data_IF_713032197981
#
_entry.id   IF_713032197981
#
_cell.length_a   1.000
_cell.length_b   1.000
_cell.length_c   1.000
_cell.angle_alpha   90.00
_cell.angle_beta   90.00
_cell.angle_gamma   90.00
#
_symmetry.space_group_name_H-M   'P 1'
#
loop_
_entity.id
_entity.type
_entity.pdbx_description
1 polymer ?
#
# COMPACT_ATOMS: atom_id res chain seq x y z
N UNK A 1 -12.74 -46.26 30.52
CA UNK A 1 -11.55 -46.63 29.19
C UNK A 1 -12.21 -46.89 28.35
N UNK A 2 -11.56 -45.80 27.27
CA UNK A 2 -11.41 -45.99 25.47
C UNK A 2 -12.45 -46.46 24.39
N UNK A 3 -12.89 -45.84 23.84
CA UNK A 3 -11.70 -44.95 23.15
C UNK A 3 -12.78 -44.61 21.56
N UNK A 4 -12.51 -42.74 21.45
CA UNK A 4 -13.20 -42.12 20.41
C UNK A 4 -12.44 -43.12 18.92
N UNK A 5 -13.28 -43.27 18.45
CA UNK A 5 -12.48 -42.65 16.41
C UNK A 5 -13.36 -41.73 15.80
N UNK A 6 -13.76 -40.74 15.49
CA UNK A 6 -14.58 -39.54 14.96
C UNK A 6 -13.02 -39.25 13.65
N UNK A 7 -13.63 -39.76 12.50
CA UNK A 7 -12.65 -38.91 11.35
C UNK A 7 -13.39 -37.65 11.14
N UNK A 8 -12.85 -36.75 11.45
CA UNK A 8 -12.66 -35.20 11.10
C UNK A 8 -11.76 -35.23 10.28
N UNK A 9 -12.09 -34.90 8.86
CA UNK A 9 -11.64 -34.88 7.58
C UNK A 9 -11.14 -33.43 8.00
N UNK A 10 -9.95 -33.05 8.04
CA UNK A 10 -9.68 -31.76 7.89
C UNK A 10 -9.75 -31.20 6.65
N UNK A 11 -10.56 -30.38 6.40
CA UNK A 11 -11.01 -29.32 4.94
C UNK A 11 -9.44 -28.17 5.32
N UNK A 12 -8.63 -28.77 4.85
CA UNK A 12 -7.62 -27.62 4.01
C UNK A 12 -8.04 -27.02 3.09
N UNK A 13 -8.38 -25.66 4.10
CA UNK A 13 -9.07 -24.16 2.85
C UNK A 13 -7.91 -23.62 2.37
N UNK A 14 -7.46 -24.01 0.95
CA UNK A 14 -6.71 -23.48 0.54
C UNK A 14 -7.25 -22.12 0.26
N UNK A 15 -6.27 -21.12 0.50
CA UNK A 15 -6.52 -19.80 0.50
C UNK A 15 -6.50 -19.13 -0.81
N UNK A 16 -6.70 -18.76 -1.83
CA UNK A 16 -6.68 -18.09 -3.09
C UNK A 16 -5.58 -16.75 -2.73
N UNK A 17 -4.73 -16.76 -3.53
CA UNK A 17 -3.63 -15.75 -3.47
C UNK A 17 -4.12 -14.80 -4.52
N UNK A 18 -5.01 -13.32 -4.39
CA UNK A 18 -5.38 -12.63 -5.29
C UNK A 18 -4.27 -11.62 -5.67
N UNK A 19 -3.40 -11.73 -6.60
CA UNK A 19 -2.47 -10.79 -7.16
C UNK A 19 -3.25 -9.29 -7.48
N UNK A 20 -2.77 -8.14 -7.48
CA UNK A 20 -3.60 -6.84 -7.14
C UNK A 20 -4.30 -6.97 -8.46
N UNK A 21 -4.00 -7.74 -9.16
CA UNK A 21 -4.97 -7.33 -11.30
C UNK A 21 -6.06 -8.28 -10.75
N UNK A 22 -6.05 -9.12 -10.07
CA UNK A 22 -7.89 -9.63 -9.38
C UNK A 22 -8.55 -8.53 -9.13
N UNK A 23 -8.26 -7.86 -8.34
CA UNK A 23 -9.60 -7.06 -7.30
C UNK A 23 -9.90 -6.17 -8.73
N UNK A 24 -8.76 -5.50 -9.55
CA UNK A 24 -9.00 -4.53 -10.71
C UNK A 24 -10.68 -5.18 -11.81
N UNK A 25 -9.39 -6.37 -12.60
CA UNK A 25 -10.21 -7.10 -13.25
C UNK A 25 -11.44 -8.19 -12.71
N UNK A 26 -11.05 -8.70 -11.55
CA UNK A 26 -12.11 -9.16 -11.33
C UNK A 26 -13.45 -8.69 -10.09
N UNK A 27 -13.04 -8.12 -9.78
CA UNK A 27 -14.56 -7.05 -8.97
C UNK A 27 -15.12 -6.41 -10.01
N UNK A 28 -14.39 -5.66 -11.14
CA UNK A 28 -15.42 -4.74 -12.23
C UNK A 28 -16.24 -6.09 -12.94
N UNK A 29 -15.42 -7.04 -13.54
CA UNK A 29 -16.18 -8.05 -14.03
C UNK A 29 -17.41 -8.52 -13.63
N UNK A 30 -17.45 -8.80 -11.85
CA UNK A 30 -18.39 -9.53 -11.34
C UNK A 30 -19.96 -8.41 -11.05
N UNK A 31 -19.02 -6.99 -10.93
CA UNK A 31 -20.16 -5.85 -10.57
C UNK A 31 -21.33 -5.55 -12.33
N UNK A 32 -20.15 -5.87 -13.25
CA UNK A 32 -21.03 -5.50 -14.45
C UNK A 32 -21.89 -6.29 -14.65
N UNK A 33 -22.40 -7.34 -13.79
CA UNK A 33 -24.27 -8.09 -14.12
C UNK A 33 -24.90 -8.00 -13.04
N UNK A 34 -24.60 -7.28 -11.97
CA UNK A 34 -25.43 -6.83 -10.88
C UNK A 34 -25.97 -5.53 -10.76
N UNK A 35 -25.33 -4.40 -11.76
CA UNK A 35 -25.92 -3.14 -11.10
C UNK A 35 -26.81 -2.79 -12.53
N UNK A 36 -28.33 -3.12 -11.98
CA UNK A 36 -29.26 -2.48 -13.19
C UNK A 36 -29.42 -1.06 -12.64
N UNK A 37 -28.58 -0.27 -12.71
CA UNK A 37 -28.88 1.33 -12.53
C UNK A 37 -27.84 2.05 -13.13
N UNK A 38 -27.62 1.92 -14.66
CA UNK A 38 -27.57 2.70 -15.66
C UNK A 38 -26.05 4.43 -15.43
N UNK A 39 -25.19 4.27 -14.51
CA UNK A 39 -24.32 5.00 -14.03
C UNK A 39 -23.44 4.50 -13.32
N UNK A 40 -21.93 4.00 -14.43
CA UNK A 40 -20.91 3.41 -13.80
C UNK A 40 -19.87 4.57 -13.41
N UNK A 41 -19.32 4.65 -11.24
CA UNK A 41 -18.83 5.80 -10.85
C UNK A 41 -17.62 5.90 -11.53
N UNK A 42 -17.32 7.60 -11.53
CA UNK A 42 -16.11 7.84 -11.89
C UNK A 42 -14.96 6.83 -12.06
N UNK A 43 -14.64 6.10 -10.83
CA UNK A 43 -13.68 5.15 -10.39
C UNK A 43 -14.17 3.98 -11.38
N UNK A 44 -15.04 3.22 -11.44
CA UNK A 44 -15.12 1.96 -12.58
C UNK A 44 -14.71 3.06 -13.73
N UNK A 45 -14.90 4.11 -14.27
CA UNK A 45 -14.85 4.50 -15.46
C UNK A 45 -12.94 4.90 -15.74
N UNK A 46 -12.66 4.98 -15.09
CA UNK A 46 -11.06 5.15 -14.80
C UNK A 46 -10.12 3.99 -14.93
N UNK A 47 -10.88 3.00 -13.78
CA UNK A 47 -10.33 1.61 -13.23
C UNK A 47 -10.32 0.87 -14.55
N UNK A 48 -11.47 0.67 -15.28
CA UNK A 48 -11.22 0.26 -16.99
C UNK A 48 -10.35 0.56 -17.80
N UNK A 49 -10.50 1.95 -18.08
CA UNK A 49 -9.42 2.68 -19.23
C UNK A 49 -7.83 2.28 -18.80
N UNK A 50 -7.41 2.26 -17.27
CA UNK A 50 -5.95 2.17 -17.15
C UNK A 50 -5.67 0.72 -17.12
N UNK A 51 -6.64 -0.84 -16.61
CA UNK A 51 -7.17 -2.07 -16.52
C UNK A 51 -6.57 -2.08 -18.12
N UNK A 52 -6.90 -1.93 -19.14
CA UNK A 52 -7.14 -1.93 -20.43
C UNK A 52 -5.62 -0.90 -21.18
N UNK A 53 -4.49 -0.42 -20.29
CA UNK A 53 -2.93 -0.54 -20.83
C UNK A 53 -2.16 -1.45 -20.40
N UNK A 54 -2.67 -2.80 -19.81
CA UNK A 54 -1.49 -3.58 -19.38
C UNK A 54 -2.28 -4.79 -20.01
N UNK A 55 -1.26 -6.11 -20.29
CA UNK A 55 -1.28 -7.29 -20.28
C UNK A 55 -2.47 -8.15 -19.55
N UNK A 56 -2.91 -9.02 -19.90
CA UNK A 56 -3.95 -9.79 -18.91
C UNK A 56 -3.14 -11.21 -18.86
N UNK A 57 -2.19 -10.67 -17.47
CA UNK A 57 -1.71 -11.74 -16.66
C UNK A 57 -1.97 -12.97 -16.36
N UNK A 58 -1.83 -14.28 -16.57
CA UNK A 58 -2.35 -15.67 -15.77
C UNK A 58 -1.83 -15.77 -14.47
N UNK A 59 -3.08 -15.51 -13.34
CA UNK A 59 -2.71 -15.46 -11.69
C UNK A 59 -1.50 -16.30 -11.11
N UNK A 60 -1.12 -17.69 -11.71
CA UNK A 60 -0.25 -18.28 -11.59
C UNK A 60 0.95 -18.08 -11.92
N UNK A 61 1.14 -16.88 -12.77
CA UNK A 61 3.00 -16.21 -13.67
C UNK A 61 3.11 -15.42 -13.26
N UNK A 62 2.31 -14.42 -12.82
CA UNK A 62 2.82 -13.08 -11.69
C UNK A 62 4.20 -13.28 -10.67
N UNK A 63 5.15 -12.98 -10.82
CA UNK A 63 6.81 -12.75 -10.03
C UNK A 63 5.86 -12.00 -9.04
N UNK A 64 6.35 -11.95 -8.14
CA UNK A 64 5.91 -11.37 -6.46
C UNK A 64 5.70 -9.90 -6.61
N UNK A 65 7.03 -9.33 -7.31
CA UNK A 65 7.74 -8.13 -7.30
C UNK A 65 7.82 -7.64 -8.77
N UNK A 66 7.00 -8.06 -9.81
CA UNK A 66 7.53 -7.73 -11.19
C UNK A 66 6.10 -6.71 -11.49
N UNK A 67 6.29 -5.33 -11.84
CA UNK A 67 5.25 -4.81 -12.72
C UNK A 67 4.08 -5.17 -13.69
N UNK A 68 3.21 -4.86 -14.13
CA UNK A 68 2.18 -5.97 -15.13
C UNK A 68 2.76 -5.06 -16.11
N UNK A 69 3.03 -5.54 -17.55
CA UNK A 69 3.74 -5.65 -18.59
C UNK A 69 2.13 -4.63 -19.41
N UNK A 70 2.90 -3.00 -19.66
CA UNK A 70 1.70 -2.70 -20.59
C UNK A 70 1.36 -3.61 -22.00
N UNK A 71 0.58 -3.70 -22.81
CA UNK A 71 0.34 -4.00 -23.95
C UNK A 71 1.36 -3.51 -25.03
N UNK A 72 1.89 -4.42 -26.24
CA UNK A 72 2.48 -3.61 -27.29
C UNK A 72 1.57 -2.77 -27.88
N UNK A 73 0.11 -3.00 -27.83
CA UNK A 73 -0.49 -1.74 -28.57
C UNK A 73 -0.61 -1.11 -27.76
N UNK A 74 -0.12 -0.68 -26.31
CA UNK A 74 -1.10 -0.01 -25.45
C UNK A 74 -0.03 1.83 -26.33
N UNK A 75 -0.47 3.00 -26.73
CA UNK A 75 -0.34 4.36 -27.02
C UNK A 75 -0.10 5.24 -26.01
N UNK A 76 0.54 6.68 -25.86
CA UNK A 76 0.54 7.68 -25.42
C UNK A 76 -0.93 8.11 -25.09
N UNK A 77 -1.54 8.05 -26.57
CA UNK A 77 -3.30 8.29 -26.71
C UNK A 77 -3.93 7.56 -25.45
N UNK A 78 -3.93 6.33 -25.31
CA UNK A 78 -4.77 5.53 -24.52
C UNK A 78 -4.65 5.49 -23.13
N UNK A 79 -3.26 6.23 -22.64
CA UNK A 79 -2.34 6.18 -21.42
C UNK A 79 -3.04 7.70 -20.43
N UNK A 80 -3.14 8.95 -21.91
CA UNK A 80 -4.21 10.10 -21.64
C UNK A 80 -5.31 10.01 -21.35
N UNK A 81 -5.97 9.10 -22.23
CA UNK A 81 -7.52 8.92 -21.91
C UNK A 81 -7.75 8.43 -20.49
N UNK A 82 -6.84 7.47 -19.97
CA UNK A 82 -7.05 6.70 -18.16
C UNK A 82 -6.34 8.09 -17.82
N UNK A 83 -5.73 8.71 -17.87
CA UNK A 83 -5.26 9.77 -17.04
C UNK A 83 -6.49 11.24 -16.55
N UNK A 84 -7.32 11.10 -18.02
CA UNK A 84 -8.90 11.86 -18.06
C UNK A 84 -9.65 11.69 -17.13
N UNK A 85 -9.72 10.52 -17.29
CA UNK A 85 -10.36 9.65 -16.58
C UNK A 85 -10.58 9.48 -15.09
N UNK A 86 -9.51 9.64 -14.65
CA UNK A 86 -8.76 9.75 -13.38
C UNK A 86 -8.99 11.58 -12.73
N UNK A 87 -8.84 12.13 -13.56
CA UNK A 87 -8.45 13.62 -13.04
C UNK A 87 -9.99 14.17 -13.21
N UNK A 88 -11.25 13.24 -13.68
CA UNK A 88 -12.60 13.27 -13.45
C UNK A 88 -12.86 12.49 -12.16
N UNK A 89 -12.14 12.34 -11.36
CA UNK A 89 -12.49 11.56 -9.90
C UNK A 89 -13.05 12.85 -9.02
N UNK A 90 -13.86 13.20 -9.02
CA UNK A 90 -14.42 14.09 -7.45
C UNK A 90 -13.17 13.83 -6.54
N UNK A 91 -11.92 14.02 -6.34
CA UNK A 91 -11.63 13.46 -4.56
C UNK A 91 -12.79 14.30 -3.41
N UNK A 92 -13.14 15.36 -3.48
CA UNK A 92 -14.14 15.78 -2.03
C UNK A 92 -15.42 15.19 -2.38
N UNK A 93 -16.03 14.39 -3.12
CA UNK A 93 -17.22 13.61 -3.05
C UNK A 93 -16.47 12.10 -2.43
N UNK A 94 -15.70 11.80 -2.52
CA UNK A 94 -15.15 10.58 -1.98
C UNK A 94 -15.42 10.27 -0.73
N UNK A 95 -16.48 9.73 -0.18
CA UNK A 95 -17.05 9.22 1.34
C UNK A 95 -16.39 8.04 1.72
N UNK A 96 -15.36 7.47 1.17
CA UNK A 96 -14.81 6.22 1.31
C UNK A 96 -13.39 6.22 1.80
N UNK A 97 -12.46 5.15 2.14
CA UNK A 97 -10.99 5.86 2.34
C UNK A 97 -10.59 4.75 1.07
N UNK A 98 -11.11 3.61 0.71
CA UNK A 98 -11.40 2.96 -0.16
C UNK A 98 -10.86 3.28 -1.80
N UNK A 99 -12.09 4.42 -1.55
CA UNK A 99 -12.44 5.39 -2.86
C UNK A 99 -10.50 6.29 -3.20
N UNK A 100 -10.46 6.70 -1.93
CA UNK A 100 -8.64 7.66 -2.14
C UNK A 100 -8.08 6.81 -2.72
N UNK A 101 -7.78 5.37 -2.25
CA UNK A 101 -6.83 4.14 -2.01
C UNK A 101 -7.02 3.80 -3.60
N UNK A 102 -8.36 3.85 -4.03
CA UNK A 102 -8.71 3.29 -5.63
C UNK A 102 -7.55 4.43 -6.76
N UNK A 103 -8.33 5.10 -6.13
CA UNK A 103 -8.23 6.74 -7.19
C UNK A 103 -6.27 7.40 -7.64
N UNK A 104 -5.74 6.74 -6.14
CA UNK A 104 -4.35 6.82 -6.22
C UNK A 104 -3.26 5.43 -6.69
N UNK A 105 -3.94 4.11 -6.36
CA UNK A 105 -3.69 2.79 -7.56
C UNK A 105 -3.43 3.03 -8.50
N UNK A 106 -5.13 3.90 -9.42
CA UNK A 106 -5.28 4.12 -10.47
C UNK A 106 -3.92 5.32 -11.20
N UNK A 107 -4.14 5.94 -10.60
CA UNK A 107 -2.57 7.27 -10.91
C UNK A 107 -1.01 6.31 -10.57
N UNK A 108 -1.19 5.53 -9.73
CA UNK A 108 0.22 4.95 -9.65
C UNK A 108 0.22 4.13 -11.25
N UNK A 109 -0.45 3.62 -11.44
CA UNK A 109 -0.50 2.49 -13.07
C UNK A 109 -0.61 3.27 -13.72
N UNK A 110 -1.16 4.05 -14.41
CA UNK A 110 -0.79 5.34 -15.30
C UNK A 110 0.50 6.03 -15.53
N UNK A 111 1.30 5.88 -14.50
CA UNK A 111 2.63 6.31 -14.26
C UNK A 111 3.50 5.21 -14.28
N UNK A 112 2.82 4.00 -13.94
CA UNK A 112 4.23 3.01 -14.71
C UNK A 112 3.61 2.72 -15.88
N UNK A 113 2.52 3.00 -16.63
CA UNK A 113 2.60 2.66 -17.77
C UNK A 113 3.65 3.62 -19.19
N UNK A 114 3.21 4.91 -18.38
CA UNK A 114 4.09 5.89 -19.15
C UNK A 114 5.44 5.33 -19.26
N UNK A 115 6.07 5.23 -17.88
CA UNK A 115 7.61 4.55 -18.05
C UNK A 115 8.15 3.53 -18.76
N UNK A 116 7.08 2.23 -18.76
CA UNK A 116 7.06 1.28 -19.47
C UNK A 116 7.12 1.66 -21.29
N UNK A 117 5.84 2.78 -21.22
CA UNK A 117 6.04 3.23 -22.83
C UNK A 117 7.44 3.84 -23.48
N UNK A 118 7.64 4.68 -22.42
CA UNK A 118 8.98 5.57 -22.58
C UNK A 118 10.33 4.55 -22.71
N UNK A 119 10.16 3.46 -22.28
CA UNK A 119 11.59 2.67 -22.21
C UNK A 119 11.00 1.61 -23.55
N UNK A 120 9.85 1.35 -23.93
CA UNK A 120 9.76 0.83 -25.22
C UNK A 120 10.02 1.24 -26.62
N UNK A 121 9.69 3.05 -26.49
CA UNK A 121 9.72 3.64 -27.78
C UNK A 121 11.02 4.26 -27.84
N UNK A 122 12.01 4.21 -27.07
CA UNK A 122 13.50 4.13 -27.23
C UNK A 122 14.64 5.21 -28.04
N UNK A 123 14.10 6.59 -27.79
CA UNK A 123 14.49 7.45 -28.67
C UNK A 123 14.20 8.77 -28.08
N UNK A 124 15.16 9.77 -27.80
CA UNK A 124 15.54 10.73 -27.80
C UNK A 124 14.56 12.19 -28.27
N UNK A 125 14.74 13.13 -28.16
CA UNK A 125 15.22 14.87 -28.13
C UNK A 125 14.86 15.55 -26.75
N UNK A 126 16.25 15.60 -26.30
CA UNK A 126 16.75 16.77 -26.14
C UNK A 126 15.59 18.05 -25.32
N UNK A 127 16.44 17.95 -24.62
CA UNK A 127 16.58 19.54 -23.83
C UNK A 127 15.10 20.61 -23.81
N UNK A 128 14.08 20.31 -22.83
CA UNK A 128 13.41 21.68 -22.07
C UNK A 128 13.50 21.71 -21.23
N UNK A 129 14.27 23.10 -20.70
CA UNK A 129 14.83 23.20 -19.36
C UNK A 129 13.97 23.54 -17.87
N UNK A 130 13.47 22.92 -16.96
CA UNK A 130 12.86 23.21 -16.41
C UNK A 130 12.33 21.77 -15.50
N UNK A 131 12.91 22.19 -14.44
CA UNK A 131 13.12 21.57 -12.95
C UNK A 131 14.15 20.20 -13.20
N UNK A 132 15.14 20.90 -12.69
CA UNK A 132 16.34 19.44 -11.65
C UNK A 132 15.12 18.65 -11.03
N UNK A 133 15.50 17.72 -12.48
CA UNK A 133 14.51 16.48 -11.82
C UNK A 133 15.86 15.54 -10.71
N UNK A 134 15.16 15.98 -9.42
CA UNK A 134 15.85 14.95 -8.41
C UNK A 134 15.58 13.61 -8.31
N UNK A 135 16.35 12.93 -8.81
CA UNK A 135 16.27 11.46 -9.06
C UNK A 135 16.28 11.21 -7.64
N UNK A 136 14.96 10.14 -7.83
CA UNK A 136 14.65 9.61 -6.17
C UNK A 136 15.47 8.60 -6.43
N UNK A 137 16.69 8.55 -5.84
CA UNK A 137 17.38 7.23 -6.08
C UNK A 137 16.30 6.00 -5.23
N UNK A 138 16.23 5.02 -5.85
CA UNK A 138 15.08 3.83 -5.68
C UNK A 138 15.99 3.00 -4.67
N UNK A 139 14.68 2.90 -3.68
CA UNK A 139 14.80 2.52 -2.41
C UNK A 139 14.66 0.91 -2.40
N UNK A 140 15.71 0.57 -2.09
CA UNK A 140 15.97 -1.13 -1.86
C UNK A 140 15.44 -1.25 -0.43
N UNK A 141 14.79 -2.11 -0.02
CA UNK A 141 14.20 -2.50 1.25
C UNK A 141 15.16 -3.64 1.83
N UNK A 142 15.62 -2.76 3.48
CA UNK A 142 16.52 -4.52 3.70
C UNK A 142 15.42 -5.78 3.61
N UNK A 143 16.35 -7.01 4.89
CA UNK A 143 15.27 -8.50 4.41
C UNK A 143 14.74 -8.46 5.43
N UNK A 144 14.90 -7.53 6.72
CA UNK A 144 13.97 -7.51 7.72
C UNK A 144 13.46 -6.14 7.72
N UNK A 145 12.78 -5.46 6.88
CA UNK A 145 12.12 -4.77 6.73
C UNK A 145 10.40 -5.05 6.74
N UNK A 146 9.52 -4.40 7.35
CA UNK A 146 8.05 -4.62 7.58
C UNK A 146 8.22 -3.75 6.02
N UNK A 147 7.72 -4.43 4.61
CA UNK A 147 6.79 -3.31 4.09
C UNK A 147 5.75 -3.67 3.01
N UNK A 148 4.66 -2.34 3.50
CA UNK A 148 3.19 -2.14 2.67
C UNK A 148 4.10 -2.07 1.51
N UNK A 149 4.09 -3.00 0.09
CA UNK A 149 4.05 -2.30 -1.10
C UNK A 149 2.73 -3.60 -1.88
N UNK A 150 1.79 -2.49 -2.72
CA UNK A 150 1.06 -3.46 -3.98
C UNK A 150 0.10 -4.26 -3.07
N UNK A 151 -1.06 -3.96 -1.84
CA UNK A 151 -1.53 -4.11 -1.14
C UNK A 151 -1.10 -5.60 -0.34
N UNK A 152 -0.16 -5.75 -0.08
CA UNK A 152 1.03 -6.77 0.19
C UNK A 152 1.59 -6.27 1.62
N UNK A 153 1.59 -6.80 2.91
CA UNK A 153 2.11 -7.08 3.79
C UNK A 153 3.63 -7.84 3.85
N UNK A 154 4.35 -7.56 3.54
CA UNK A 154 6.07 -8.42 3.77
C UNK A 154 6.45 -8.16 5.14
N UNK A 155 7.12 -9.57 5.97
CA UNK A 155 7.69 -9.18 7.16
C UNK A 155 6.23 -9.12 7.89
N UNK A 156 5.63 -9.55 7.95
CA UNK A 156 4.35 -9.23 8.68
C UNK A 156 4.17 -10.00 9.84
N UNK A 157 5.18 -11.51 10.53
CA UNK A 157 5.52 -11.85 11.75
C UNK A 157 6.47 -11.27 12.43
N UNK A 158 7.40 -10.53 11.87
CA UNK A 158 8.39 -9.08 12.48
C UNK A 158 7.67 -7.94 13.16
N UNK A 159 6.61 -7.55 12.02
CA UNK A 159 5.72 -6.25 12.83
C UNK A 159 4.60 -6.95 14.46
N UNK A 160 4.51 -8.46 13.74
CA UNK A 160 3.51 -8.88 14.96
C UNK A 160 4.04 -9.40 15.90
N UNK A 161 5.42 -9.81 16.24
CA UNK A 161 6.52 -9.64 17.32
C UNK A 161 6.88 -9.03 17.89
N UNK A 162 7.37 -8.00 17.13
CA UNK A 162 7.15 -6.13 17.65
C UNK A 162 5.92 -5.94 18.80
N UNK A 163 4.83 -6.16 17.96
CA UNK A 163 3.89 -5.57 18.73
C UNK A 163 3.21 -6.17 19.76
N UNK A 164 3.78 -7.33 20.05
CA UNK A 164 3.79 -8.35 21.16
C UNK A 164 4.64 -7.66 22.74
N UNK A 165 5.93 -6.93 22.31
CA UNK A 165 6.73 -6.45 23.35
C UNK A 165 7.28 -5.18 23.08
N UNK A 166 6.66 -4.62 22.53
CA UNK A 166 6.91 -3.53 22.73
C UNK A 166 6.02 -2.13 23.66
N UNK A 167 6.27 -1.03 23.60
CA UNK A 167 5.48 0.04 24.37
C UNK A 167 5.32 -0.74 25.69
N UNK A 168 4.27 -0.53 26.16
CA UNK A 168 3.14 -0.82 27.07
C UNK A 168 3.19 -2.14 27.29
N UNK A 169 2.94 -2.88 26.35
CA UNK A 169 3.29 -4.87 26.46
C UNK A 169 4.71 -5.05 26.66
N UNK A 170 5.56 -4.35 27.05
CA UNK A 170 6.61 -4.62 26.81
C UNK A 170 8.15 -4.02 28.27
N UNK A 171 8.79 -4.52 28.43
CA UNK A 171 9.92 -4.07 29.24
C UNK A 171 11.00 -4.06 28.49
N UNK A 172 11.23 -4.28 27.41
CA UNK A 172 12.19 -4.19 25.97
C UNK A 172 12.53 -3.18 25.43
N UNK A 173 13.92 -2.30 25.76
CA UNK A 173 14.34 -1.36 25.03
C UNK A 173 15.49 -1.68 23.90
N UNK A 174 15.09 -3.05 23.50
CA UNK A 174 15.80 -3.64 22.34
C UNK A 174 15.16 -3.75 21.04
N UNK A 175 13.78 -3.72 20.98
CA UNK A 175 13.36 -4.65 20.04
C UNK A 175 13.38 -3.21 19.20
N UNK A 176 13.53 -3.27 17.74
CA UNK A 176 13.47 -2.02 16.83
C UNK A 176 13.30 -2.43 15.40
N UNK A 177 12.21 -2.33 14.57
CA UNK A 177 11.99 -2.53 13.19
C UNK A 177 11.76 -1.38 12.54
N UNK A 178 11.48 -1.14 10.86
CA UNK A 178 11.01 -0.67 10.15
C UNK A 178 10.59 -0.71 9.44
N UNK A 179 9.27 -0.04 9.06
CA UNK A 179 8.06 -0.39 8.62
C UNK A 179 8.33 0.26 7.11
N UNK A 180 8.46 0.26 5.77
CA UNK A 180 8.34 0.81 4.67
C UNK A 180 6.61 1.04 3.97
N UNK A 181 6.57 1.58 3.55
CA UNK A 181 5.48 1.92 2.77
C UNK A 181 5.69 2.71 1.79
N UNK A 182 5.06 1.85 0.42
CA UNK A 182 5.24 2.09 -0.72
C UNK A 182 4.11 2.86 -1.28
N UNK A 183 4.32 3.98 -1.87
CA UNK A 183 3.65 5.33 -2.06
C UNK A 183 3.89 5.17 -3.56
N UNK A 184 3.65 4.37 -4.00
CA UNK A 184 4.28 4.28 -5.76
C UNK A 184 4.78 5.54 -6.04
N UNK A 185 3.92 6.28 -7.35
CA UNK A 185 5.29 7.66 -7.86
C UNK A 185 5.60 8.48 -7.14
N UNK A 186 5.13 8.95 -5.50
CA UNK A 186 5.69 9.22 -4.68
C UNK A 186 6.62 8.90 -3.98
N UNK A 187 7.08 7.88 -3.89
CA UNK A 187 8.17 6.91 -3.67
C UNK A 187 8.00 6.33 -2.23
N UNK A 188 9.02 6.48 -1.18
CA UNK A 188 8.70 5.47 0.15
C UNK A 188 8.88 6.30 1.52
N UNK A 189 7.54 6.25 2.31
CA UNK A 189 7.53 6.23 3.23
C UNK A 189 8.10 5.38 4.43
N UNK A 190 9.34 5.67 5.29
CA UNK A 190 9.39 4.89 5.94
C UNK A 190 9.69 5.53 7.44
N UNK A 191 9.05 4.57 8.10
CA UNK A 191 8.93 4.75 10.18
C UNK A 191 9.59 3.74 10.67
N UNK A 192 10.74 4.52 11.45
CA UNK A 192 11.51 3.14 12.34
C UNK A 192 10.88 3.23 13.76
N UNK A 193 10.51 1.75 14.02
CA UNK A 193 9.69 1.75 15.25
C UNK A 193 10.70 1.21 16.43
N UNK A 194 10.86 1.92 17.57
CA UNK A 194 11.43 0.90 18.83
C UNK A 194 10.93 1.35 19.90
N UNK A 195 11.09 0.12 20.84
CA UNK A 195 10.44 0.35 22.09
C UNK A 195 11.57 0.78 23.09
N UNK A 196 11.30 1.97 23.75
CA UNK A 196 11.86 2.57 24.67
C UNK A 196 11.19 1.74 26.01
N UNK A 197 12.31 2.26 26.95
CA UNK A 197 12.08 1.69 28.48
C UNK A 197 12.87 2.71 29.57
N UNK A 198 12.08 3.55 30.44
CA UNK A 198 12.98 4.42 31.33
C UNK A 198 12.61 3.21 32.45
N UNK A 199 13.60 3.33 33.06
CA UNK A 199 13.77 2.06 34.38
C UNK A 199 13.38 3.28 35.18
N UNK A 200 13.90 4.69 35.38
CA UNK A 200 13.53 5.57 36.50
C UNK A 200 11.78 5.62 36.69
N UNK A 201 11.54 6.13 35.59
CA UNK A 201 10.20 6.16 35.43
C UNK A 201 9.29 4.94 35.37
N UNK A 202 9.02 4.15 35.19
CA UNK A 202 8.95 2.48 34.72
C UNK A 202 8.15 2.68 33.84
N UNK A 203 8.19 3.74 32.97
CA UNK A 203 7.53 4.01 31.29
C UNK A 203 7.97 2.96 30.31
N UNK A 204 7.44 2.62 29.84
CA UNK A 204 7.62 2.19 28.52
C UNK A 204 6.47 2.81 27.01
N UNK A 205 7.40 3.06 25.73
CA UNK A 205 6.60 3.44 24.85
C UNK A 205 7.50 3.25 23.61
N UNK A 206 6.85 3.60 22.45
CA UNK A 206 7.14 3.12 21.05
C UNK A 206 7.27 4.54 20.68
N UNK A 207 8.83 4.59 20.06
CA UNK A 207 8.93 5.82 19.59
C UNK A 207 9.33 5.37 18.08
N UNK A 208 8.74 6.21 17.79
CA UNK A 208 8.68 6.37 15.89
C UNK A 208 9.46 7.71 15.19
N UNK A 209 9.91 7.55 14.30
CA UNK A 209 10.95 8.02 13.55
C UNK A 209 10.75 8.20 12.30
N UNK A 210 9.98 8.78 11.33
CA UNK A 210 9.65 8.87 9.94
C UNK A 210 11.43 9.53 9.33
N UNK A 211 11.01 8.96 8.00
CA UNK A 211 11.98 9.44 7.28
C UNK A 211 11.19 9.41 5.55
N UNK A 212 11.33 10.56 5.35
CA UNK A 212 10.49 11.22 3.75
C UNK A 212 11.89 11.19 3.43
N UNK A 213 13.53 11.00 3.17
CA UNK A 213 14.03 11.21 2.40
C UNK A 213 13.82 10.11 0.60
N UNK A 214 13.10 9.57 0.43
CA UNK A 214 13.00 8.59 -0.44
C UNK A 214 11.41 9.25 -0.90
N UNK A 215 10.85 10.28 -0.56
CA UNK A 215 9.35 10.47 -0.65
C UNK A 215 9.18 12.13 -0.91
N UNK A 216 8.77 12.35 -2.10
CA UNK A 216 7.84 13.26 -2.96
C UNK A 216 6.53 14.00 -2.36
N UNK A 217 6.56 14.66 -1.31
CA UNK A 217 5.32 15.08 -0.72
C UNK A 217 4.38 16.05 -2.16
N UNK A 218 3.12 15.80 -2.08
CA UNK A 218 2.57 16.86 -3.08
C UNK A 218 1.79 17.84 -2.49
N UNK A 219 1.57 19.38 -3.16
CA UNK A 219 1.45 20.27 -2.73
C UNK A 219 -0.02 20.43 -1.86
N UNK A 220 -1.07 19.91 -2.30
CA UNK A 220 -2.18 19.39 -1.31
C UNK A 220 -2.11 18.25 -0.32
N UNK A 221 -1.15 17.41 -0.56
CA UNK A 221 -0.83 16.05 0.80
C UNK A 221 -1.02 17.04 1.83
N UNK A 222 -2.05 16.71 2.97
CA UNK A 222 -2.45 16.53 4.34
C UNK A 222 -1.04 15.46 4.45
N UNK A 223 0.12 16.28 4.88
CA UNK A 223 1.31 15.26 5.05
C UNK A 223 1.05 13.85 6.12
N UNK A 224 0.95 12.67 5.49
CA UNK A 224 0.48 11.85 6.57
C UNK A 224 0.84 11.96 7.84
N UNK A 225 0.37 10.99 9.11
CA UNK A 225 0.10 11.45 10.39
C UNK A 225 1.09 11.50 10.96
N UNK A 226 2.08 10.84 10.51
CA UNK A 226 3.45 10.90 11.08
C UNK A 226 4.33 11.92 11.18
N UNK A 227 4.32 12.93 10.36
CA UNK A 227 5.29 14.19 9.67
C UNK A 227 6.15 14.54 10.97
N UNK A 228 6.45 13.75 11.95
CA UNK A 228 7.35 14.06 13.56
C UNK A 228 7.33 12.75 14.10
N UNK A 229 8.55 12.90 14.82
CA UNK A 229 8.75 12.07 15.61
C UNK A 229 8.12 12.11 17.00
N UNK A 230 7.09 10.52 17.00
CA UNK A 230 6.28 10.42 17.93
C UNK A 230 6.59 9.56 19.27
N UNK A 231 5.93 9.76 19.77
CA UNK A 231 5.90 8.71 21.79
C UNK A 231 4.33 8.41 21.41
N UNK A 232 4.08 7.01 21.52
CA UNK A 232 3.29 6.00 21.42
C UNK A 232 3.32 5.00 22.59
N UNK A 233 2.00 4.75 23.13
CA UNK A 233 1.45 3.73 24.60
C UNK A 233 2.35 2.15 23.65
N UNK A 234 1.25 1.69 22.58
CA UNK A 234 1.35 0.76 22.59
C UNK A 234 0.76 0.57 20.52
N UNK A 235 0.75 -1.19 20.44
CA UNK A 235 0.40 -1.14 18.83
C UNK A 235 -0.57 -1.99 19.01
N UNK A 236 -1.52 -2.31 18.15
CA UNK A 236 -2.52 -3.26 17.90
C UNK A 236 -2.85 -3.40 16.71
N UNK A 237 -3.45 -4.47 16.46
CA UNK A 237 -4.23 -4.89 15.11
C UNK A 237 -5.82 -4.75 15.31
N UNK A 238 -6.38 -3.87 14.47
CA UNK A 238 -7.69 -3.61 14.46
C UNK A 238 -8.43 -4.62 13.71
N UNK A 239 -8.90 -5.42 13.85
CA UNK A 239 -9.65 -6.18 13.19
C UNK A 239 -10.76 -6.07 12.27
N UNK A 240 -11.31 -4.86 13.18
CA UNK A 240 -12.76 -3.86 12.14
C UNK A 240 -12.20 -3.09 11.37
N UNK A 241 -11.54 -2.40 11.40
CA UNK A 241 -10.96 -1.24 10.88
C UNK A 241 -9.69 -2.24 9.06
N UNK A 242 -9.55 -2.91 9.85
CA UNK A 242 -8.23 -3.82 8.79
C UNK A 242 -6.99 -3.00 8.75
N UNK A 243 -6.33 -2.30 9.85
CA UNK A 243 -4.78 -1.67 10.25
C UNK A 243 -4.47 -1.66 11.75
N UNK A 244 -3.13 -2.33 11.03
CA UNK A 244 -2.08 -2.06 12.40
C UNK A 244 -1.97 -0.55 12.67
N UNK A 245 -2.28 -0.39 14.27
CA UNK A 245 -2.44 0.82 14.61
C UNK A 245 -1.87 1.58 15.72
N UNK A 246 -1.05 2.58 15.78
CA UNK A 246 -0.25 3.02 17.03
C UNK A 246 -1.40 3.47 17.87
N UNK A 247 -1.41 3.50 19.47
CA UNK A 247 -2.31 4.13 19.82
C UNK A 247 -1.42 4.96 21.25
N UNK A 248 -2.07 5.91 21.72
CA UNK A 248 -1.55 7.05 22.80
C UNK A 248 -0.44 7.24 22.70
N UNK A 249 -0.80 8.18 21.22
CA UNK A 249 0.60 9.04 20.57
C UNK A 249 0.79 10.18 21.05
N UNK A 250 1.56 11.16 20.87
CA UNK A 250 1.68 12.34 21.86
C UNK A 250 0.81 13.58 20.92
N UNK A 251 0.69 13.34 19.76
CA UNK A 251 -0.02 14.17 19.15
C UNK A 251 -1.44 14.21 18.61
N UNK A 252 -1.82 12.72 18.41
CA UNK A 252 -3.08 11.94 18.71
C UNK A 252 -2.99 11.08 18.78
N UNK A 253 -4.62 10.37 19.04
CA UNK A 253 -4.99 9.58 20.28
C UNK A 253 -4.36 7.92 19.34
N UNK A 254 -4.43 7.93 18.44
CA UNK A 254 -4.55 6.85 17.26
C UNK A 254 -3.85 7.03 16.51
N UNK A 255 -3.44 6.07 15.21
CA UNK A 255 -2.63 6.31 13.99
C UNK A 255 -2.67 5.03 13.02
N UNK A 256 -3.18 5.19 12.11
CA UNK A 256 -3.18 3.68 11.56
C UNK A 256 -1.83 3.96 10.67
N UNK A 257 -0.74 2.86 10.91
CA UNK A 257 0.45 2.90 10.57
C UNK A 257 0.12 2.29 8.90
N UNK A 258 -0.16 0.37 8.66
CA UNK A 258 -0.23 0.11 7.34
C UNK A 258 -1.57 -1.39 7.85
N UNK A 259 -2.20 -1.16 6.32
CA UNK A 259 -3.73 -2.46 6.46
C UNK A 259 -2.90 -3.50 6.88
N UNK A 260 -3.77 -4.63 7.31
CA UNK A 260 -3.54 -6.10 7.69
C UNK A 260 -3.29 -6.67 7.05
N UNK A 261 -3.26 -6.32 5.26
CA UNK A 261 -3.14 -7.33 4.45
C UNK A 261 -4.93 -8.54 3.92
N UNK A 262 -5.77 -8.13 4.95
CA UNK A 262 -6.56 -8.78 5.03
C UNK A 262 -8.49 -8.31 4.45
N UNK A 263 -7.46 -7.16 3.19
CA UNK A 263 -9.20 -6.45 2.22
C UNK A 263 -9.99 -7.28 2.01
#
# INVERSE_FOLDING_TARGET
>A
MNKRNGFTVQIKRKAIMISLFITICGVLVLQGCNNANGNASNIDIAAKKVSDLFEVEDEETVKEWETSKIKDSTEQEQINEAQEAIDEIDMNALDQMEDYDNAFSLRSAVLIAQEQLRKREGIRKATDNRAENEQIKEFIPDEDDVVWKNNKLKNKDILEEFMKIAGEKGKNNTSEIRVVKDKGAQGVLIYGLKSMYDKNAEQSWIRVTPDDSHYIATENEVQDVFNSRQQCGYMEKDEQEGYYKLFECRTHWEYRLIPTGNI
#
